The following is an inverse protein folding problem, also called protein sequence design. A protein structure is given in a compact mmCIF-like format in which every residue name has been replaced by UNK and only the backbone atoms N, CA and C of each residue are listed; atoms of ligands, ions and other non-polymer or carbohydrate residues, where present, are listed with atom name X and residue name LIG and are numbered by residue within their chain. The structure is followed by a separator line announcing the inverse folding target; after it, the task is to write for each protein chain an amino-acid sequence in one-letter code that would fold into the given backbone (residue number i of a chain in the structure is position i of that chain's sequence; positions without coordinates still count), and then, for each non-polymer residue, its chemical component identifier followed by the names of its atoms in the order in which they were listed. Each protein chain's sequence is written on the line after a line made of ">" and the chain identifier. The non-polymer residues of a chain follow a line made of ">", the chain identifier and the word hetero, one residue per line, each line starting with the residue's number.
data_IF_278737215930
#
_entry.id   IF_278737215930
#
_cell.length_a   1.000
_cell.length_b   1.000
_cell.length_c   1.000
_cell.angle_alpha   90.00
_cell.angle_beta   90.00
_cell.angle_gamma   90.00
#
_symmetry.space_group_name_H-M   'P 1'
#
loop_
_entity.id
_entity.type
_entity.pdbx_description
1 polymer ?
#
# COMPACT_ATOMS: atom_id res chain seq x y z
N UNK A 1 -0.41 -4.61 10.03
CA UNK A 1 -1.08 -3.06 10.07
C UNK A 1 -0.73 -2.64 8.32
N UNK A 2 -1.86 -1.67 8.02
CA UNK A 2 -1.39 -1.62 6.30
C UNK A 2 -1.28 -0.38 6.43
N UNK A 3 -0.18 0.32 5.90
CA UNK A 3 0.12 1.65 5.16
C UNK A 3 -0.28 1.67 3.71
N UNK A 4 -0.96 2.67 3.08
CA UNK A 4 -0.70 3.08 1.91
C UNK A 4 -0.73 4.41 1.04
N UNK A 5 0.23 4.64 0.73
CA UNK A 5 0.74 5.90 0.10
C UNK A 5 -0.05 6.20 -1.39
N UNK A 6 -0.39 7.60 -1.03
CA UNK A 6 -1.45 7.93 -1.99
C UNK A 6 -1.31 9.62 -2.89
N UNK A 7 -2.26 9.75 -3.97
CA UNK A 7 -2.05 10.71 -4.34
C UNK A 7 -3.29 11.15 -4.72
N UNK A 8 -3.75 12.32 -4.81
CA UNK A 8 -5.16 13.19 -5.36
C UNK A 8 -5.84 12.38 -6.60
N UNK A 9 -4.80 12.12 -7.33
CA UNK A 9 -5.45 11.26 -8.45
C UNK A 9 -4.17 10.22 -8.91
N UNK A 10 -5.20 9.05 -8.55
CA UNK A 10 -4.92 7.71 -8.43
C UNK A 10 -5.97 6.59 -8.72
N UNK A 11 -5.85 6.36 -9.59
CA UNK A 11 -6.79 5.23 -9.96
C UNK A 11 -5.93 3.31 -9.25
N UNK A 12 -4.77 3.64 -9.19
CA UNK A 12 -4.28 2.12 -9.44
C UNK A 12 -4.43 1.82 -7.33
N UNK A 13 -4.59 3.55 -6.64
CA UNK A 13 -4.19 4.02 -5.38
C UNK A 13 -5.97 3.47 -5.25
N UNK A 14 -7.00 3.81 -5.57
CA UNK A 14 -8.56 3.37 -5.61
C UNK A 14 -8.76 1.74 -5.92
N UNK A 15 -8.08 1.31 -6.29
CA UNK A 15 -8.23 -0.29 -6.81
C UNK A 15 -7.25 -0.86 -5.54
N UNK A 16 -6.55 -0.31 -4.89
CA UNK A 16 -5.76 -1.25 -3.88
C UNK A 16 -6.66 -1.13 -2.58
N UNK A 17 -7.04 0.36 -2.22
CA UNK A 17 -8.40 0.84 -1.33
C UNK A 17 -9.84 -0.18 -1.53
N UNK A 18 -9.76 -0.18 -2.66
CA UNK A 18 -11.11 -1.14 -2.87
C UNK A 18 -10.76 -2.65 -2.52
N UNK A 19 -9.66 -2.97 -2.94
CA UNK A 19 -9.98 -4.23 -2.57
C UNK A 19 -9.52 -4.59 -0.94
N UNK A 20 -8.46 -3.48 -0.34
CA UNK A 20 -8.47 -3.88 1.48
C UNK A 20 -9.77 -4.01 1.88
N UNK A 21 -11.18 -2.82 1.27
CA UNK A 21 -12.02 -2.65 1.77
C UNK A 21 -13.18 -4.03 1.42
N UNK A 22 -13.39 -4.85 0.34
CA UNK A 22 -13.39 -5.85 -0.44
C UNK A 22 -13.19 -6.89 0.82
N UNK A 23 -12.04 -6.77 1.17
CA UNK A 23 -11.46 -7.82 1.92
C UNK A 23 -11.59 -7.45 3.44
N UNK A 24 -12.39 -6.57 4.01
CA UNK A 24 -12.93 -6.19 5.14
C UNK A 24 -11.60 -5.73 5.72
N UNK A 25 -10.10 -5.17 5.59
CA UNK A 25 -8.69 -4.64 6.49
C UNK A 25 -9.08 -3.51 6.51
N UNK A 26 -8.48 -3.22 7.45
CA UNK A 26 -8.36 -1.88 8.04
C UNK A 26 -7.04 -1.62 7.67
N UNK A 27 -7.13 0.02 7.14
CA UNK A 27 -5.69 0.44 5.97
C UNK A 27 -5.49 2.01 6.86
N UNK A 28 -4.22 2.20 7.14
CA UNK A 28 -3.86 3.66 7.12
C UNK A 28 -3.47 4.55 5.68
N UNK A 29 -4.27 5.67 5.30
CA UNK A 29 -3.79 6.24 3.79
C UNK A 29 -3.34 7.35 4.26
N UNK A 30 -2.15 7.60 3.77
CA UNK A 30 -1.05 8.35 3.70
C UNK A 30 -1.31 9.18 2.15
N UNK A 31 -2.09 10.44 2.13
CA UNK A 31 -1.99 11.25 0.69
C UNK A 31 -0.59 12.18 1.24
N UNK A 32 0.26 11.88 0.13
CA UNK A 32 1.51 12.62 -0.06
C UNK A 32 1.37 13.87 -0.17
N UNK A 33 0.62 14.07 -1.24
CA UNK A 33 0.08 15.54 -1.58
C UNK A 33 0.20 16.47 -1.00
N UNK A 34 -1.10 15.99 0.45
CA UNK A 34 -1.78 16.30 1.58
C UNK A 34 -0.54 16.62 2.80
N UNK A 35 0.06 15.70 2.86
CA UNK A 35 1.34 15.84 4.04
C UNK A 35 2.20 16.08 3.53
N UNK A 36 2.85 16.66 2.16
CA UNK A 36 3.85 17.68 1.83
C UNK A 36 4.80 16.46 1.62
N UNK A 37 4.81 14.79 1.00
CA UNK A 37 5.87 14.33 1.04
C UNK A 37 6.74 14.29 -0.53
N UNK A 38 7.48 14.35 -0.54
CA UNK A 38 7.79 14.40 -1.93
C UNK A 38 8.39 13.19 -2.40
N UNK A 39 8.48 12.76 -3.95
CA UNK A 39 8.76 11.44 -4.07
C UNK A 39 10.38 10.73 -3.42
N UNK A 40 11.22 11.50 -3.10
CA UNK A 40 12.20 11.23 -2.85
C UNK A 40 12.22 10.51 -1.31
N UNK A 41 11.24 11.62 -0.84
CA UNK A 41 11.26 11.10 0.51
C UNK A 41 10.32 9.81 0.69
N UNK A 42 9.15 9.44 -0.31
CA UNK A 42 8.70 8.37 -0.46
C UNK A 42 9.41 7.26 -1.05
N UNK A 43 10.58 7.16 -1.66
CA UNK A 43 11.82 6.51 -2.33
C UNK A 43 12.19 6.23 -0.70
N UNK A 44 12.42 7.04 0.15
CA UNK A 44 13.48 6.52 1.60
C UNK A 44 12.24 5.76 2.42
N UNK A 45 11.21 6.17 2.09
CA UNK A 45 9.80 5.35 2.90
C UNK A 45 9.62 4.36 2.85
N UNK A 46 9.75 3.55 1.21
CA UNK A 46 8.91 2.65 0.68
C UNK A 46 9.97 1.93 -0.33
N UNK A 47 11.07 2.42 -0.72
CA UNK A 47 11.88 1.80 -1.82
C UNK A 47 11.07 1.70 -2.99
N UNK A 48 10.05 2.79 -3.13
CA UNK A 48 9.30 3.01 -4.61
C UNK A 48 9.20 4.97 -5.07
N UNK A 49 9.00 5.13 -5.64
CA UNK A 49 8.35 6.84 -6.17
C UNK A 49 7.12 6.53 -6.60
N UNK A 50 6.60 5.58 -7.23
CA UNK A 50 5.17 5.88 -7.49
C UNK A 50 3.99 5.56 -6.26
N UNK A 51 2.86 5.92 -6.41
CA UNK A 51 1.84 5.59 -6.29
C UNK A 51 1.14 4.70 -6.51
N UNK A 52 0.13 3.38 -5.43
CA UNK A 52 0.29 3.51 -4.27
C UNK A 52 2.04 2.71 -4.00
N UNK A 53 2.10 3.08 -2.65
CA UNK A 53 3.08 2.47 -2.09
C UNK A 53 2.41 2.02 -1.17
N UNK A 54 2.55 0.42 -0.70
CA UNK A 54 2.01 -0.42 0.38
C UNK A 54 2.72 -0.84 1.24
N UNK A 55 2.68 -0.57 2.54
CA UNK A 55 3.66 -1.31 3.66
C UNK A 55 2.52 -2.15 4.53
N UNK A 56 2.72 -3.36 4.98
CA UNK A 56 1.94 -4.52 5.83
C UNK A 56 2.97 -4.84 6.56
N UNK A 57 2.58 -4.63 7.74
CA UNK A 57 3.49 -4.93 8.95
C UNK A 57 4.89 -4.71 8.70
N UNK A 58 5.25 -3.74 8.40
CA UNK A 58 6.54 -3.19 8.31
C UNK A 58 7.23 -3.45 6.53
N UNK A 59 6.46 -4.66 6.08
CA UNK A 59 7.19 -4.88 4.68
C UNK A 59 6.48 -4.22 3.69
N UNK A 60 7.21 -3.50 2.81
CA UNK A 60 7.02 -2.52 1.90
C UNK A 60 6.91 -3.78 0.84
N UNK A 61 5.63 -3.76 0.52
CA UNK A 61 5.14 -4.73 -0.54
C UNK A 61 5.14 -4.53 -2.07
N UNK A 62 5.23 -2.74 -2.24
CA UNK A 62 5.07 -1.88 -3.48
C UNK A 62 3.86 -1.55 -3.85
N UNK A 63 3.58 -1.94 -5.37
CA UNK A 63 2.30 -0.92 -5.85
C UNK A 63 0.98 -2.04 -5.91
N UNK A 64 -0.19 -1.32 -6.66
CA UNK A 64 -1.15 -2.71 -6.63
C UNK A 64 -0.96 -3.51 -7.56
N UNK A 65 0.19 -3.80 -8.43
CA UNK A 65 0.57 -5.17 -8.96
C UNK A 65 0.67 -6.40 -8.44
N UNK A 66 1.73 -5.55 -7.79
CA UNK A 66 2.38 -6.50 -6.12
C UNK A 66 1.08 -7.35 -5.58
N UNK A 67 0.49 -6.13 -4.83
CA UNK A 67 -0.88 -6.42 -4.42
C UNK A 67 -1.56 -7.32 -4.78
N UNK A 68 -1.82 -7.63 -5.99
CA UNK A 68 -2.84 -8.18 -6.32
C UNK A 68 -2.05 -9.90 -6.67
N UNK A 69 -1.03 -9.28 -6.88
CA UNK A 69 -0.43 -11.09 -7.45
C UNK A 69 -0.32 -11.49 -6.23
N UNK A 70 -0.42 -10.76 -4.94
CA UNK A 70 0.01 -11.85 -3.34
C UNK A 70 -1.30 -12.02 -2.77
N UNK A 71 -2.36 -11.17 -3.37
CA UNK A 71 -3.50 -12.01 -3.13
C UNK A 71 -4.03 -13.13 -3.65
N UNK A 72 -4.14 -12.93 -5.36
CA UNK A 72 -4.06 -13.95 -6.57
C UNK A 72 -3.30 -15.41 -5.85
N UNK A 73 -2.28 -15.51 -5.18
CA UNK A 73 -1.05 -16.52 -4.75
C UNK A 73 -1.48 -16.96 -2.99
N UNK A 74 -2.50 -16.33 -2.70
CA UNK A 74 -2.80 -16.68 -1.06
C UNK A 74 -1.75 -16.15 -0.38
N UNK A 75 -1.16 -15.75 -0.63
CA UNK A 75 0.27 -15.19 0.12
C UNK A 75 -0.04 -13.85 0.96
N UNK A 76 -1.22 -12.63 0.74
CA UNK A 76 -1.78 -11.84 1.04
C UNK A 76 -1.84 -12.13 2.61
N UNK A 77 -2.15 -13.40 2.65
CA UNK A 77 -2.76 -13.52 4.62
C UNK A 77 -2.06 -13.41 5.23
N UNK A 78 -1.01 -14.41 4.29
CA UNK A 78 0.54 -14.56 5.69
C UNK A 78 0.89 -13.42 5.84
N UNK A 79 1.19 -12.29 5.06
CA UNK A 79 1.57 -11.27 5.49
C UNK A 79 0.94 -10.70 6.61
N UNK A 80 -0.76 -10.42 6.39
CA UNK A 80 -1.21 -9.95 7.48
C UNK A 80 -1.57 -10.39 8.70
N UNK A 81 -1.13 -11.35 8.70
CA UNK A 81 -1.31 -11.93 10.10
C UNK A 81 0.09 -12.51 10.75
N UNK A 82 1.38 -12.17 10.63
CA UNK A 82 2.52 -12.42 9.86
C UNK A 82 3.06 -10.79 11.46
N UNK A 83 2.60 -11.13 12.46
CA UNK A 83 2.45 -9.93 13.73
C UNK A 83 3.99 -9.40 14.05
N UNK A 84 4.90 -10.13 13.25
CA UNK A 84 6.95 -9.87 13.88
C UNK A 84 7.60 -8.63 13.61
#
# INVERSE_FOLDING_TARGET
>A
MITIYTTNWCPSCNYAKKLFDELSLDYNEINIESENISREQLLKLTGGYSVPQIIINGKAIGGYDNLLFLYQNNKLNQLINDDE
#
